data_IF_755613595489
#
_entry.id   IF_755613595489
#
_cell.length_a   1.000
_cell.length_b   1.000
_cell.length_c   1.000
_cell.angle_alpha   90.00
_cell.angle_beta   90.00
_cell.angle_gamma   90.00
#
_symmetry.space_group_name_H-M   'P 1'
#
loop_
_entity.id
_entity.type
_entity.pdbx_description
1 polymer ?
#
# COMPACT_ATOMS: atom_id res chain seq x y z
N UNK A 1 14.81 -18.19 39.07
CA UNK A 1 16.05 -17.12 37.94
C UNK A 1 15.61 -17.30 36.58
N UNK A 2 14.94 -18.33 36.33
CA UNK A 2 14.84 -18.49 34.76
C UNK A 2 13.76 -17.75 34.07
N UNK A 3 13.15 -16.90 34.81
CA UNK A 3 12.28 -15.82 33.84
C UNK A 3 12.56 -14.76 33.29
N UNK A 4 13.90 -14.09 34.00
CA UNK A 4 14.27 -12.61 33.81
C UNK A 4 15.35 -12.60 32.86
N UNK A 5 15.78 -14.08 32.05
CA UNK A 5 16.63 -14.08 31.53
C UNK A 5 15.88 -14.74 29.61
N UNK A 6 14.80 -15.45 30.24
CA UNK A 6 13.87 -15.53 28.87
C UNK A 6 13.26 -14.33 28.16
N UNK A 7 12.78 -13.29 28.67
CA UNK A 7 11.85 -12.08 28.76
C UNK A 7 13.03 -10.96 28.21
N UNK A 8 14.48 -11.20 28.45
CA UNK A 8 15.43 -10.38 28.06
C UNK A 8 15.77 -10.71 26.49
N UNK A 9 15.82 -12.05 26.38
CA UNK A 9 16.06 -12.91 25.18
C UNK A 9 15.19 -12.44 24.37
N UNK A 10 13.71 -12.46 24.52
CA UNK A 10 12.34 -12.38 24.04
C UNK A 10 12.48 -10.72 23.46
N UNK A 11 12.60 -10.26 24.57
CA UNK A 11 12.51 -8.65 24.21
C UNK A 11 13.77 -8.58 23.20
N UNK A 12 15.05 -8.88 23.13
CA UNK A 12 16.29 -8.88 22.79
C UNK A 12 16.00 -9.16 20.77
N UNK A 13 15.45 -10.24 20.58
CA UNK A 13 14.82 -10.74 19.47
C UNK A 13 14.14 -9.82 18.95
N UNK A 14 12.31 -9.55 19.59
CA UNK A 14 11.34 -9.19 18.77
C UNK A 14 11.70 -7.51 17.97
N UNK A 15 12.52 -7.29 19.07
CA UNK A 15 13.01 -5.69 19.07
C UNK A 15 14.07 -5.57 18.35
N UNK A 16 15.25 -6.48 17.95
CA UNK A 16 15.85 -6.89 16.85
C UNK A 16 15.36 -6.44 15.39
N UNK A 17 14.51 -7.59 15.76
CA UNK A 17 13.56 -8.16 14.55
C UNK A 17 12.72 -6.94 13.69
N UNK A 18 12.56 -6.23 14.86
CA UNK A 18 11.69 -4.51 14.01
C UNK A 18 12.68 -4.32 14.05
N UNK A 19 14.13 -3.67 14.26
CA UNK A 19 14.90 -2.65 13.59
C UNK A 19 15.56 -2.89 12.71
N UNK A 20 15.58 -4.45 12.28
CA UNK A 20 15.77 -4.99 10.91
C UNK A 20 14.82 -4.32 9.60
N UNK A 21 13.49 -4.61 9.88
CA UNK A 21 12.48 -4.77 9.11
C UNK A 21 12.41 -3.04 8.78
N UNK A 22 12.65 -2.39 9.92
CA UNK A 22 12.60 -0.92 10.14
C UNK A 22 13.71 -0.17 8.87
N UNK A 23 14.82 -0.74 9.14
CA UNK A 23 16.21 -0.47 8.36
C UNK A 23 15.77 -1.43 7.20
N UNK A 24 15.03 -1.97 6.87
CA UNK A 24 14.64 -2.46 5.41
C UNK A 24 13.85 -1.67 4.56
N UNK A 25 12.73 -1.55 5.27
CA UNK A 25 11.26 -0.30 5.19
C UNK A 25 12.39 1.14 5.14
N UNK A 26 13.09 1.96 5.52
CA UNK A 26 13.73 2.91 5.31
C UNK A 26 14.37 2.61 4.31
N UNK A 27 15.37 1.80 4.39
CA UNK A 27 16.79 1.61 2.89
C UNK A 27 15.85 1.74 1.45
N UNK A 28 14.66 0.30 1.48
CA UNK A 28 13.77 0.47 0.32
C UNK A 28 13.43 2.21 -0.01
N UNK A 29 12.83 3.05 1.06
CA UNK A 29 11.87 4.15 0.73
C UNK A 29 13.11 4.96 0.51
N UNK A 30 14.44 4.93 0.87
CA UNK A 30 15.54 6.03 0.27
C UNK A 30 15.52 5.50 -0.98
N UNK A 31 15.45 4.57 -1.27
CA UNK A 31 16.22 3.67 -2.57
C UNK A 31 14.94 4.31 -3.67
N UNK A 32 13.64 3.84 -3.46
CA UNK A 32 12.99 4.66 -3.97
C UNK A 32 12.91 5.80 -4.29
N UNK A 33 12.91 6.93 -3.39
CA UNK A 33 12.97 8.28 -3.55
C UNK A 33 14.82 8.37 -4.37
N UNK A 34 15.43 8.21 -4.52
CA UNK A 34 16.94 8.16 -4.58
C UNK A 34 17.06 7.86 -5.94
N UNK A 35 16.59 6.71 -6.44
CA UNK A 35 16.95 6.32 -8.12
C UNK A 35 15.77 5.60 -7.96
N UNK A 36 14.39 6.49 -8.18
CA UNK A 36 13.21 6.42 -9.17
C UNK A 36 13.96 5.88 -10.53
N UNK A 37 14.94 6.88 -10.91
CA UNK A 37 15.45 6.28 -12.58
C UNK A 37 15.83 4.63 -12.99
N UNK A 38 16.56 4.14 -11.53
CA UNK A 38 16.91 2.96 -11.98
C UNK A 38 15.82 1.81 -11.91
N UNK A 39 14.97 1.81 -10.92
CA UNK A 39 13.72 1.86 -11.03
C UNK A 39 12.66 1.80 -12.53
N UNK A 40 12.92 2.79 -12.86
CA UNK A 40 12.53 3.31 -14.18
C UNK A 40 12.82 2.15 -15.28
N UNK A 41 14.37 1.87 -15.37
CA UNK A 41 15.42 1.57 -15.98
C UNK A 41 14.65 -0.28 -15.96
N UNK A 42 14.33 -0.45 -14.55
CA UNK A 42 13.96 -2.08 -14.69
C UNK A 42 12.70 -2.29 -15.34
N UNK A 43 12.10 -1.51 -15.28
CA UNK A 43 10.81 -1.14 -15.63
C UNK A 43 10.67 -0.83 -17.12
N UNK A 44 11.41 -0.57 -17.60
CA UNK A 44 11.57 0.23 -19.04
C UNK A 44 12.58 -1.49 -19.92
N UNK A 45 12.71 -2.43 -19.22
CA UNK A 45 12.72 -3.81 -20.04
C UNK A 45 11.60 -4.37 -20.24
N UNK A 46 10.21 -3.81 -19.47
CA UNK A 46 8.90 -3.84 -20.29
C UNK A 46 9.20 -2.45 -20.95
N UNK A 47 7.13 -1.98 -21.47
CA UNK A 47 7.74 -0.61 -21.93
C UNK A 47 7.28 0.26 -20.65
N UNK A 48 6.52 1.36 -20.27
CA UNK A 48 6.03 1.96 -19.36
C UNK A 48 6.86 2.70 -18.43
N UNK A 49 6.94 4.33 -18.79
CA UNK A 49 7.47 5.24 -17.98
C UNK A 49 6.94 6.44 -17.59
N UNK A 50 6.05 6.79 -16.85
CA UNK A 50 5.35 7.74 -16.35
C UNK A 50 4.32 7.39 -14.82
N UNK A 51 4.82 6.44 -14.34
CA UNK A 51 4.43 6.20 -12.54
C UNK A 51 4.95 6.56 -11.24
N UNK A 52 5.59 7.66 -11.81
CA UNK A 52 6.42 8.25 -10.46
C UNK A 52 5.63 8.86 -9.41
N UNK A 53 4.62 9.64 -10.05
CA UNK A 53 3.89 10.31 -8.40
C UNK A 53 3.44 9.48 -7.75
N UNK A 54 2.78 8.24 -8.04
CA UNK A 54 2.38 7.66 -6.89
C UNK A 54 3.41 6.64 -5.89
N UNK A 55 4.57 6.25 -6.77
CA UNK A 55 5.30 6.01 -6.12
C UNK A 55 5.90 7.04 -5.00
N UNK A 56 6.17 8.08 -5.21
CA UNK A 56 6.81 9.37 -4.47
C UNK A 56 6.21 8.75 -3.17
N UNK A 57 4.71 8.96 -3.48
CA UNK A 57 4.00 9.22 -1.66
C UNK A 57 3.88 7.87 -1.57
N UNK A 58 4.58 6.48 -1.59
CA UNK A 58 4.73 5.02 -0.98
C UNK A 58 5.82 5.52 -0.13
N UNK A 59 7.14 5.97 -1.07
CA UNK A 59 8.20 6.38 -1.00
C UNK A 59 8.40 6.71 0.79
N UNK A 60 7.41 7.77 0.48
CA UNK A 60 7.74 8.90 2.00
C UNK A 60 7.24 7.75 2.84
N UNK A 61 6.10 7.49 2.60
CA UNK A 61 5.27 6.59 3.69
C UNK A 61 6.74 5.37 4.46
N UNK A 62 7.26 4.70 3.40
CA UNK A 62 8.04 4.08 4.05
C UNK A 62 9.41 4.56 4.40
N UNK A 63 9.68 6.09 4.18
CA UNK A 63 10.48 6.73 4.68
C UNK A 63 10.09 6.35 6.85
N UNK A 64 9.14 7.47 6.65
CA UNK A 64 8.51 7.47 7.80
C UNK A 64 8.76 6.44 9.31
N UNK A 65 7.95 5.45 8.42
CA UNK A 65 7.46 4.22 8.88
C UNK A 65 8.80 3.74 9.54
N UNK A 66 9.47 3.39 8.45
CA UNK A 66 10.93 2.82 8.56
C UNK A 66 11.80 3.59 9.91
N UNK A 67 11.65 4.71 9.67
CA UNK A 67 12.86 5.53 10.65
C UNK A 67 12.11 5.44 11.88
N UNK A 68 10.82 5.22 12.34
CA UNK A 68 9.71 5.16 13.18
C UNK A 68 10.85 3.91 13.88
N UNK A 69 10.59 2.71 13.19
CA UNK A 69 10.80 1.53 13.79
C UNK A 69 12.04 1.27 13.90
N UNK A 70 12.88 1.99 12.97
CA UNK A 70 14.69 1.98 13.94
C UNK A 70 14.45 2.38 15.04
N UNK A 71 14.00 3.53 14.99
CA UNK A 71 14.12 4.36 16.13
C UNK A 71 13.57 3.69 17.28
N UNK A 72 12.36 2.93 17.49
CA UNK A 72 11.62 2.30 18.58
C UNK A 72 12.62 0.74 18.61
N UNK A 73 12.97 0.34 17.73
CA UNK A 73 14.36 -1.04 17.88
C UNK A 73 14.77 -0.88 18.14
N UNK A 74 15.82 0.24 17.89
CA UNK A 74 17.39 0.42 18.65
C UNK A 74 17.16 0.80 19.89
N UNK A 75 15.87 1.61 20.49
CA UNK A 75 15.48 2.25 21.65
C UNK A 75 15.78 1.00 22.80
N UNK A 76 14.68 -0.57 22.00
CA UNK A 76 14.29 -1.72 22.50
C UNK A 76 15.48 -2.48 22.96
N UNK A 77 16.31 -2.47 22.09
CA UNK A 77 17.58 -3.50 22.02
C UNK A 77 18.77 -2.82 23.07
N UNK A 78 19.05 -1.67 22.78
CA UNK A 78 20.28 -0.81 23.15
C UNK A 78 19.45 -0.84 24.58
N UNK A 79 18.48 -0.69 25.28
CA UNK A 79 17.77 -0.67 26.45
C UNK A 79 18.17 -2.23 27.28
N UNK A 80 17.73 -3.01 26.72
CA UNK A 80 17.66 -4.53 27.28
C UNK A 80 19.26 -4.62 26.98
N UNK A 81 20.27 -4.47 26.58
CA UNK A 81 21.65 -4.78 26.45
C UNK A 81 22.57 -3.81 27.45
N UNK A 82 21.79 -2.67 27.61
CA UNK A 82 22.42 -1.79 28.63
C UNK A 82 21.53 -1.75 30.06
N UNK A 83 20.69 -2.46 30.00
CA UNK A 83 20.24 -2.42 31.36
C UNK A 83 19.83 -0.80 31.95
N UNK A 84 19.61 -0.19 30.67
CA UNK A 84 19.10 1.25 31.07
C UNK A 84 17.59 1.28 31.19
N UNK A 85 17.18 1.90 32.81
CA UNK A 85 15.41 1.79 32.98
C UNK A 85 15.06 2.73 32.05
N UNK A 86 15.86 4.11 32.09
CA UNK A 86 15.47 5.43 31.33
C UNK A 86 15.36 5.22 29.47
N UNK A 87 16.21 4.45 29.05
CA UNK A 87 16.11 3.53 27.65
C UNK A 87 15.02 2.71 27.53
N UNK A 88 14.60 1.92 28.21
CA UNK A 88 13.29 0.59 28.48
C UNK A 88 12.04 1.70 28.77
N UNK A 89 12.39 2.76 29.98
CA UNK A 89 11.03 3.49 29.87
C UNK A 89 10.51 4.48 28.60
N UNK A 90 11.33 5.14 28.10
CA UNK A 90 11.37 5.95 27.25
C UNK A 90 10.88 4.88 25.63
N UNK A 91 11.07 3.34 25.86
CA UNK A 91 10.56 3.14 24.58
C UNK A 91 9.14 2.63 25.43
N UNK A 92 8.65 2.13 26.40
CA UNK A 92 7.65 1.53 27.03
C UNK A 92 6.36 3.12 26.83
N UNK A 93 6.83 4.00 26.91
CA UNK A 93 6.03 5.11 26.92
C UNK A 93 5.80 5.65 25.36
N UNK A 94 6.49 5.20 24.53
CA UNK A 94 6.33 5.68 22.88
C UNK A 94 5.24 4.32 22.22
N UNK A 95 5.82 2.80 23.01
CA UNK A 95 4.75 2.17 22.72
C UNK A 95 3.18 2.44 23.20
N UNK A 96 3.10 2.69 24.33
CA UNK A 96 2.56 3.12 25.01
C UNK A 96 1.38 4.46 24.26
N UNK A 97 1.95 5.62 23.76
CA UNK A 97 1.31 6.20 23.00
C UNK A 97 0.88 5.51 21.52
N UNK A 98 1.32 4.94 21.23
CA UNK A 98 1.28 4.10 20.13
C UNK A 98 -0.04 3.45 20.41
N UNK A 99 -0.25 2.56 21.05
CA UNK A 99 -1.05 1.98 21.30
C UNK A 99 -2.34 2.85 21.83
N UNK A 100 -2.65 3.57 22.66
CA UNK A 100 -3.74 4.51 22.49
C UNK A 100 -4.22 5.36 21.88
N UNK A 101 -3.63 5.77 20.84
CA UNK A 101 -3.43 6.55 19.67
C UNK A 101 -4.34 5.43 18.58
N UNK A 102 -3.82 4.30 18.54
CA UNK A 102 -4.44 3.00 17.44
C UNK A 102 -5.84 2.46 17.94
N UNK A 103 -6.01 2.44 19.43
CA UNK A 103 -7.14 2.45 19.84
C UNK A 103 -8.32 3.30 19.91
N UNK A 104 -7.82 4.71 19.64
CA UNK A 104 -8.74 5.85 20.02
C UNK A 104 -9.52 5.76 18.43
N UNK A 105 -8.37 5.73 17.39
CA UNK A 105 -8.45 5.50 16.10
C UNK A 105 -9.27 4.55 15.48
N UNK A 106 -9.09 3.40 16.13
CA UNK A 106 -10.14 2.33 16.01
C UNK A 106 -11.71 3.06 16.54
N UNK A 107 -11.56 2.97 17.60
CA UNK A 107 -12.79 3.55 18.38
C UNK A 107 -13.79 4.49 17.49
N UNK A 108 -13.25 5.89 16.65
CA UNK A 108 -13.49 6.52 15.73
C UNK A 108 -13.62 5.82 14.38
N UNK A 109 -12.85 4.74 13.85
CA UNK A 109 -13.83 4.28 12.47
C UNK A 109 -15.06 3.42 12.63
N UNK A 110 -14.75 2.85 13.89
CA UNK A 110 -15.74 1.89 14.39
C UNK A 110 -17.24 2.74 15.31
N UNK A 111 -16.84 3.30 15.72
CA UNK A 111 -18.09 3.86 16.61
C UNK A 111 -18.64 5.09 15.52
N UNK A 112 -18.05 5.59 14.62
CA UNK A 112 -19.07 6.73 13.29
C UNK A 112 -19.15 6.44 12.31
N UNK A 113 -20.17 5.16 12.17
CA UNK A 113 -20.59 5.18 10.91
C UNK A 113 -20.71 5.86 9.67
N UNK A 114 -21.39 6.94 10.09
CA UNK A 114 -20.91 8.47 9.31
C UNK A 114 -19.43 8.89 8.88
N UNK A 115 -18.57 8.35 9.65
CA UNK A 115 -17.55 8.87 9.17
C UNK A 115 -16.25 7.86 8.58
N UNK A 116 -16.70 6.61 8.59
CA UNK A 116 -16.04 5.97 8.26
C UNK A 116 -16.72 5.68 6.61
N UNK A 117 -17.82 5.53 6.25
CA UNK A 117 -18.98 5.53 5.50
C UNK A 117 -18.22 6.48 4.22
N UNK A 118 -17.55 8.29 5.06
CA UNK A 118 -17.46 9.34 4.38
C UNK A 118 -15.79 9.16 4.00
N UNK A 119 -15.07 8.37 4.75
CA UNK A 119 -13.69 7.84 4.54
C UNK A 119 -13.75 7.41 2.74
N UNK A 120 -14.50 6.27 3.00
CA UNK A 120 -14.77 5.40 1.99
C UNK A 120 -15.33 5.80 0.27
N UNK A 121 -16.07 6.97 0.79
CA UNK A 121 -16.45 7.46 -0.25
C UNK A 121 -15.62 8.39 -0.89
N UNK A 122 -15.02 8.98 -0.08
CA UNK A 122 -13.37 10.24 -0.58
C UNK A 122 -12.49 9.67 -1.16
N UNK A 123 -12.11 8.12 -0.91
CA UNK A 123 -11.10 6.96 -1.54
C UNK A 123 -12.25 6.36 -2.82
N UNK A 124 -13.53 6.64 -2.77
CA UNK A 124 -14.12 6.21 -3.99
C UNK A 124 -13.71 6.82 -5.08
N UNK A 125 -13.85 7.76 -4.48
CA UNK A 125 -14.14 9.46 -5.42
C UNK A 125 -12.53 9.72 -6.26
N UNK A 126 -11.60 9.59 -5.32
CA UNK A 126 -10.24 9.86 -6.04
C UNK A 126 -9.74 8.64 -6.79
N UNK A 127 -10.12 7.52 -6.27
CA UNK A 127 -9.59 6.19 -7.08
C UNK A 127 -10.55 6.52 -8.68
N UNK A 128 -11.89 6.70 -8.23
CA UNK A 128 -12.77 6.91 -10.06
C UNK A 128 -11.78 8.00 -10.45
N UNK A 129 -11.58 8.59 -10.24
CA UNK A 129 -11.30 10.13 -10.52
C UNK A 129 -9.79 9.57 -11.17
N UNK A 130 -9.02 9.02 -10.54
CA UNK A 130 -7.98 8.06 -10.99
C UNK A 130 -7.77 7.46 -12.17
N UNK A 131 -9.03 6.48 -11.81
CA UNK A 131 -8.83 5.39 -12.90
C UNK A 131 -9.65 6.13 -14.62
N UNK A 132 -10.54 7.02 -14.32
CA UNK A 132 -11.10 7.69 -15.51
C UNK A 132 -10.22 8.70 -15.68
N UNK A 133 -9.14 9.55 -15.18
CA UNK A 133 -7.91 10.57 -15.83
C UNK A 133 -6.63 9.83 -16.88
N UNK A 134 -6.75 8.52 -15.94
CA UNK A 134 -5.26 8.08 -15.72
C UNK A 134 -5.07 7.18 -16.48
N UNK A 135 -6.70 5.85 -16.27
CA UNK A 135 -6.10 4.65 -17.06
C UNK A 135 -6.08 4.35 -18.58
N UNK A 136 -5.10 4.02 -18.73
CA UNK A 136 -4.68 3.74 -20.57
C UNK A 136 -3.72 5.38 -21.00
N UNK A 137 -3.51 6.03 -20.25
CA UNK A 137 -2.47 7.02 -20.15
C UNK A 137 -1.39 7.09 -19.34
N UNK A 138 -1.32 6.81 -18.01
CA UNK A 138 -0.31 5.99 -17.16
C UNK A 138 -0.02 4.60 -16.91
N UNK A 139 0.99 4.32 -17.77
CA UNK A 139 0.79 2.55 -18.17
C UNK A 139 1.35 1.93 -16.66
N UNK A 140 1.92 2.92 -15.70
CA UNK A 140 2.08 1.99 -14.43
C UNK A 140 1.05 2.05 -13.80
N UNK A 141 0.12 2.68 -13.63
CA UNK A 141 -1.41 2.61 -12.92
C UNK A 141 -2.07 1.51 -13.97
N UNK A 142 -2.08 1.57 -15.42
CA UNK A 142 -2.87 0.73 -15.98
C UNK A 142 -2.31 -0.86 -15.48
N UNK A 143 -0.85 -0.74 -15.82
CA UNK A 143 -0.15 -2.34 -15.14
C UNK A 143 -0.50 -2.81 -14.02
N UNK A 144 -0.03 -1.98 -13.01
CA UNK A 144 -0.49 -2.67 -11.35
C UNK A 144 -2.23 -2.71 -10.97
N UNK A 145 -3.02 -1.82 -11.71
CA UNK A 145 -4.87 -1.85 -11.60
C UNK A 145 -4.99 -3.20 -12.17
N UNK A 146 -4.44 -3.37 -13.66
CA UNK A 146 -5.04 -4.81 -14.04
C UNK A 146 -4.42 -6.03 -13.08
N UNK A 147 -3.04 -6.37 -12.82
CA UNK A 147 -2.57 -7.20 -12.03
C UNK A 147 -3.31 -7.35 -10.68
N UNK A 148 -4.12 -6.30 -10.22
CA UNK A 148 -4.62 -6.17 -9.34
C UNK A 148 -5.76 -6.64 -9.17
N UNK A 149 -6.91 -6.51 -10.34
CA UNK A 149 -7.96 -6.82 -11.09
C UNK A 149 -7.69 -8.56 -11.41
N UNK A 150 -6.46 -8.69 -11.78
CA UNK A 150 -6.43 -10.24 -12.06
C UNK A 150 -5.98 -11.27 -10.75
N UNK A 151 -5.26 -10.66 -9.54
CA UNK A 151 -5.16 -11.29 -8.35
C UNK A 151 -6.16 -11.80 -7.18
N UNK A 152 -6.80 -10.33 -8.15
CA UNK A 152 -8.24 -10.26 -6.53
C UNK A 152 -9.61 -11.30 -7.23
N UNK A 153 -9.51 -10.90 -8.93
CA UNK A 153 -10.77 -11.58 -9.65
C UNK A 153 -12.03 -10.54 -9.48
N UNK A 154 -11.63 -8.92 -9.69
CA UNK A 154 -12.33 -7.60 -9.56
C UNK A 154 -12.54 -7.11 -10.44
N UNK A 155 -13.10 -5.94 -11.26
CA UNK A 155 -13.22 -5.08 -12.13
C UNK A 155 -13.66 -3.84 -11.49
N UNK A 156 -13.14 -2.62 -11.65
CA UNK A 156 -12.73 -1.66 -11.15
C UNK A 156 -12.90 -1.67 -9.54
N UNK A 157 -13.34 -0.27 -9.15
CA UNK A 157 -13.03 -0.23 -7.74
C UNK A 157 -14.27 -0.44 -7.09
N UNK A 158 -15.74 -0.37 -8.12
CA UNK A 158 -16.78 -0.51 -7.77
C UNK A 158 -17.51 -0.91 -8.97
N UNK A 159 -17.11 -0.84 -10.40
CA UNK A 159 -17.96 -1.20 -11.29
C UNK A 159 -17.24 -1.26 -12.19
N UNK A 160 -17.55 -1.92 -13.82
CA UNK A 160 -16.41 -1.45 -14.54
C UNK A 160 -16.38 0.05 -15.37
N UNK A 161 -18.07 0.33 -14.34
CA UNK A 161 -18.03 1.57 -15.56
C UNK A 161 -17.09 2.94 -14.40
N UNK A 162 -16.47 2.42 -13.36
CA UNK A 162 -15.15 3.42 -13.13
C UNK A 162 -14.10 3.12 -14.15
N UNK A 163 -14.07 2.86 -15.69
CA UNK A 163 -13.36 3.09 -16.89
C UNK A 163 -13.85 3.78 -18.09
N UNK A 164 -15.21 3.73 -17.69
CA UNK A 164 -16.09 4.64 -19.07
C UNK A 164 -15.59 5.82 -19.20
N UNK A 165 -15.03 6.61 -20.27
CA UNK A 165 -14.47 7.76 -20.35
C UNK A 165 -13.19 7.87 -20.09
N UNK A 166 -12.40 6.70 -19.61
CA UNK A 166 -10.96 6.50 -19.54
C UNK A 166 -10.49 6.81 -21.12
N UNK A 167 -8.82 7.22 -20.35
CA UNK A 167 -8.59 7.12 -22.22
C UNK A 167 -8.15 5.89 -22.60
N UNK A 168 -8.04 4.48 -21.85
CA UNK A 168 -8.05 3.75 -22.80
C UNK A 168 -9.70 3.09 -23.18
N UNK A 169 -10.79 3.57 -22.37
CA UNK A 169 -12.25 3.11 -23.47
C UNK A 169 -12.43 3.94 -24.44
N UNK A 170 -12.33 5.17 -24.24
CA UNK A 170 -12.22 6.44 -25.49
C UNK A 170 -11.12 5.83 -26.63
N UNK A 171 -10.12 5.37 -26.50
CA UNK A 171 -9.22 4.57 -27.96
C UNK A 171 -9.58 3.66 -28.15
N UNK A 172 -9.71 2.85 -27.72
CA UNK A 172 -10.24 1.40 -27.70
C UNK A 172 -12.04 0.88 -27.84
N UNK A 173 -12.44 1.52 -27.79
CA UNK A 173 -14.32 1.03 -26.78
C UNK A 173 -14.42 0.63 -26.05
N UNK A 174 -13.29 -0.09 -25.24
CA UNK A 174 -13.37 -1.34 -24.86
C UNK A 174 -13.01 -1.44 -23.45
N UNK A 175 -13.21 -2.32 -22.24
CA UNK A 175 -13.05 -2.52 -20.78
C UNK A 175 -11.83 -3.57 -21.24
N UNK A 176 -10.96 -3.18 -19.87
CA UNK A 176 -10.44 -4.35 -19.55
C UNK A 176 -10.45 -5.77 -19.43
N UNK A 177 -9.65 -6.25 -20.04
CA UNK A 177 -9.61 -8.17 -20.40
C UNK A 177 -9.93 -9.12 -18.75
N UNK A 178 -9.07 -8.41 -17.63
CA UNK A 178 -9.44 -8.41 -16.43
C UNK A 178 -10.90 -8.76 -15.89
N UNK A 179 -11.72 -7.80 -16.48
CA UNK A 179 -13.33 -7.27 -16.45
C UNK A 179 -13.99 -8.72 -17.32
N UNK A 180 -13.77 -9.27 -17.84
CA UNK A 180 -14.34 -9.86 -19.20
C UNK A 180 -14.24 -11.67 -18.39
N UNK A 181 -14.85 -12.46 -18.42
CA UNK A 181 -14.81 -14.06 -18.27
C UNK A 181 -14.30 -14.66 -19.44
N UNK A 182 -14.32 -14.06 -20.98
CA UNK A 182 -14.94 -15.01 -21.90
C UNK A 182 -13.72 -14.01 -23.29
N UNK A 183 -12.85 -12.88 -23.02
CA UNK A 183 -12.74 -12.37 -24.19
C UNK A 183 -12.46 -13.08 -25.66
N UNK A 184 -12.89 -12.65 -26.67
CA UNK A 184 -13.32 -13.41 -28.31
C UNK A 184 -12.04 -12.99 -28.80
N UNK A 185 -11.34 -13.74 -29.62
CA UNK A 185 -10.49 -13.38 -30.58
C UNK A 185 -9.92 -12.29 -30.62
N UNK A 186 -9.90 -11.37 -30.49
CA UNK A 186 -8.85 -9.99 -30.51
C UNK A 186 -8.61 -9.18 -29.57
N UNK A 187 -8.58 -9.95 -27.81
CA UNK A 187 -8.31 -9.77 -27.00
C UNK A 187 -8.95 -8.27 -26.61
N UNK A 188 -10.15 -7.93 -26.68
CA UNK A 188 -11.02 -6.72 -26.29
C UNK A 188 -11.99 -7.53 -25.22
N UNK A 189 -12.17 -6.05 -24.53
CA UNK A 189 -13.20 -6.57 -23.10
C UNK A 189 -15.09 -5.65 -24.02
N UNK A 190 -15.75 -6.20 -24.46
CA UNK A 190 -16.69 -5.31 -25.21
C UNK A 190 -18.05 -4.68 -24.10
N UNK A 191 -18.67 -3.67 -23.95
CA UNK A 191 -19.79 -3.30 -23.30
C UNK A 191 -20.60 -4.75 -22.80
N UNK A 192 -20.99 -4.88 -23.99
CA UNK A 192 -21.93 -6.52 -23.66
C UNK A 192 -21.48 -7.42 -22.98
N UNK A 193 -20.23 -7.71 -23.12
CA UNK A 193 -19.34 -8.77 -22.39
C UNK A 193 -19.17 -8.56 -20.99
N UNK A 194 -18.98 -7.51 -20.56
CA UNK A 194 -18.56 -6.69 -19.20
C UNK A 194 -20.32 -6.88 -18.26
N UNK A 195 -20.64 -6.20 -19.01
CA UNK A 195 -22.45 -6.66 -18.52
C UNK A 195 -22.80 -7.99 -18.27
N UNK A 196 -22.64 -8.84 -18.97
CA UNK A 196 -22.73 -9.98 -18.91
C UNK A 196 -21.95 -10.96 -17.45
N UNK A 197 -20.53 -10.06 -17.46
CA UNK A 197 -19.42 -10.99 -16.28
C UNK A 197 -20.31 -10.21 -15.29
N UNK A 198 -20.35 -9.49 -15.07
CA UNK A 198 -20.98 -8.26 -14.04
C UNK A 198 -23.06 -8.98 -13.48
N UNK A 199 -23.47 -9.40 -14.15
CA UNK A 199 -25.07 -10.15 -13.88
C UNK A 199 -24.83 -11.35 -13.24
N UNK A 200 -23.63 -12.50 -13.08
CA UNK A 200 -23.79 -13.09 -12.83
C UNK A 200 -22.60 -13.64 -11.78
#
# INVERSE_FOLDING_TARGET
MCCSGFLKVMMFIFNGGIFLAGAGCLGMGIWLKVDSGSLLGLLEGIEDGDGLDQLVHVAYVLIGVGAGLVIIGFLGCCGAVRESRCMLLTFFIIVLVIFIVEVAGAIVLFAFDGLADKILEDVENEVRSKLQTEFGRDESLTSVWTSTMDQFKCCGYKNYTDFTGSPFNVGTGAYPTSCCSNPQDDNLCNLNQVESSVRN
#
